data_IF_419770307341
#
_entry.id   IF_419770307341
#
_cell.length_a   1.000
_cell.length_b   1.000
_cell.length_c   1.000
_cell.angle_alpha   90.00
_cell.angle_beta   90.00
_cell.angle_gamma   90.00
#
_symmetry.space_group_name_H-M   'P 1'
#
loop_
_entity.id
_entity.type
_entity.pdbx_description
1 polymer ?
#
# COMPACT_ATOMS: atom_id res chain seq x y z
N UNK A 1 36.65 8.51 -7.50
CA UNK A 1 35.21 9.04 -8.24
C UNK A 1 34.45 8.53 -8.74
N UNK A 2 32.88 8.36 -8.56
CA UNK A 2 32.07 7.67 -9.26
C UNK A 2 31.76 8.75 -10.28
N UNK A 3 31.64 8.10 -11.74
CA UNK A 3 31.15 8.60 -13.05
C UNK A 3 29.65 8.63 -12.26
N UNK A 4 28.85 10.09 -13.31
CA UNK A 4 27.67 10.23 -13.00
C UNK A 4 26.48 9.23 -13.23
N UNK A 5 26.81 8.48 -14.75
CA UNK A 5 26.38 6.85 -14.66
C UNK A 5 26.12 6.20 -13.76
N UNK A 6 27.43 5.56 -13.09
CA UNK A 6 27.87 4.80 -12.30
C UNK A 6 26.54 5.29 -10.44
N UNK A 7 26.29 6.30 -10.34
CA UNK A 7 25.34 7.27 -8.99
C UNK A 7 24.16 6.67 -9.68
N UNK A 8 24.05 7.46 -10.89
CA UNK A 8 22.33 6.70 -11.20
C UNK A 8 21.70 5.47 -11.27
N UNK A 9 22.93 4.43 -11.59
CA UNK A 9 22.52 3.37 -11.79
C UNK A 9 22.49 2.67 -10.00
N UNK A 10 23.16 3.50 -8.98
CA UNK A 10 23.22 2.74 -7.62
C UNK A 10 21.69 3.16 -7.15
N UNK A 11 21.30 4.76 -7.44
CA UNK A 11 20.26 5.00 -7.18
C UNK A 11 19.23 4.13 -7.61
N UNK A 12 18.91 3.91 -8.93
CA UNK A 12 18.14 3.16 -9.20
C UNK A 12 17.91 1.72 -8.60
N UNK A 13 19.13 1.17 -8.82
CA UNK A 13 19.29 -0.38 -7.61
C UNK A 13 18.83 -0.26 -6.15
N UNK A 14 18.89 0.80 -5.95
CA UNK A 14 18.16 1.06 -4.20
C UNK A 14 16.87 1.32 -4.28
N UNK A 15 16.19 2.12 -5.56
CA UNK A 15 14.75 2.41 -5.72
C UNK A 15 13.97 0.96 -6.03
N UNK A 16 14.44 0.33 -6.97
CA UNK A 16 14.05 -1.36 -6.70
C UNK A 16 14.12 -2.27 -6.03
N UNK A 17 14.58 -2.45 -4.84
CA UNK A 17 15.16 -2.60 -3.57
C UNK A 17 13.72 -1.71 -2.58
N UNK A 18 13.66 -0.98 -3.03
CA UNK A 18 12.83 -0.16 -2.17
C UNK A 18 10.96 -0.47 -2.29
N UNK A 19 11.17 -0.89 -3.95
CA UNK A 19 10.06 -0.91 -4.43
C UNK A 19 9.56 -2.59 -3.67
N UNK A 20 10.62 -3.64 -3.55
CA UNK A 20 9.87 -4.47 -2.77
C UNK A 20 9.59 -4.71 -1.59
N UNK A 21 9.24 -3.44 -1.14
CA UNK A 21 8.58 -3.16 0.67
C UNK A 21 7.08 -3.04 -0.11
N UNK A 22 6.50 -2.90 -1.21
CA UNK A 22 5.46 -2.67 -1.32
C UNK A 22 5.03 -4.21 -1.68
N UNK A 23 5.51 -5.23 -2.51
CA UNK A 23 5.31 -6.64 -2.52
C UNK A 23 5.42 -7.21 -1.06
N UNK A 24 6.61 -6.81 -0.41
CA UNK A 24 6.71 -7.31 1.51
C UNK A 24 4.86 -7.05 2.40
N UNK A 25 4.97 -5.60 1.77
CA UNK A 25 3.85 -5.06 3.08
C UNK A 25 2.62 -5.80 2.56
N UNK A 26 2.74 -6.06 1.18
CA UNK A 26 0.99 -6.56 0.90
C UNK A 26 1.21 -7.98 1.18
N UNK A 27 1.67 -8.69 1.11
CA UNK A 27 2.05 -10.36 1.43
C UNK A 27 2.01 -9.98 3.06
N UNK A 28 2.74 -9.52 3.82
CA UNK A 28 2.39 -9.09 5.91
C UNK A 28 1.38 -9.02 5.98
N UNK A 29 0.58 -7.59 5.38
CA UNK A 29 -0.74 -7.34 5.78
C UNK A 29 -1.75 -8.42 5.69
N UNK A 30 -1.34 -8.75 4.29
CA UNK A 30 -2.77 -10.27 4.19
C UNK A 30 -2.45 -11.67 5.15
N UNK A 31 -1.18 -11.90 5.13
CA UNK A 31 -0.76 -13.10 6.50
C UNK A 31 -1.07 -12.14 8.11
N UNK A 32 -1.15 -10.93 8.18
CA UNK A 32 -1.78 -10.33 9.30
C UNK A 32 -3.42 -10.92 9.79
N UNK A 33 -4.26 -10.76 7.83
CA UNK A 33 -5.67 -10.95 8.29
C UNK A 33 -5.40 -12.50 8.22
N UNK A 34 -5.18 -13.39 8.15
CA UNK A 34 -5.38 -14.49 8.26
C UNK A 34 -4.54 -15.30 9.77
N UNK A 35 -3.92 -14.70 10.53
CA UNK A 35 -2.74 -15.51 11.47
C UNK A 35 -3.24 -14.56 12.54
N UNK A 36 -3.67 -13.18 12.62
CA UNK A 36 -4.44 -12.74 14.44
C UNK A 36 -5.71 -12.99 14.39
N UNK A 37 -6.56 -13.23 13.70
CA UNK A 37 -7.56 -13.63 13.96
C UNK A 37 -7.82 -15.19 14.75
N UNK A 38 -6.79 -16.13 14.29
CA UNK A 38 -6.76 -17.47 14.76
C UNK A 38 -6.17 -17.41 16.20
N UNK A 39 -5.93 -16.04 16.66
CA UNK A 39 -5.55 -16.06 18.08
C UNK A 39 -6.55 -15.04 19.18
N UNK A 40 -7.63 -14.92 18.25
CA UNK A 40 -8.83 -14.19 19.10
C UNK A 40 -10.40 -15.21 19.05
N UNK A 41 -10.57 -16.19 20.45
CA UNK A 41 -11.10 -17.24 20.54
C UNK A 41 -12.80 -16.19 20.85
N UNK A 42 -13.70 -16.43 19.78
CA UNK A 42 -15.00 -16.03 19.55
C UNK A 42 -15.29 -14.36 18.00
N UNK A 43 -13.71 -14.99 17.76
CA UNK A 43 -13.69 -13.60 16.49
C UNK A 43 -14.23 -14.40 15.15
N UNK A 44 -15.06 -13.80 14.64
CA UNK A 44 -15.29 -14.33 13.07
C UNK A 44 -15.01 -13.19 12.25
N UNK A 45 -14.39 -13.91 11.49
CA UNK A 45 -13.60 -13.23 9.79
C UNK A 45 -14.46 -12.77 9.36
N UNK A 46 -15.86 -13.38 9.44
CA UNK A 46 -16.67 -12.69 8.10
C UNK A 46 -17.70 -11.63 8.79
N UNK A 47 -17.94 -11.93 10.18
CA UNK A 47 -18.97 -10.93 10.50
C UNK A 47 -18.27 -9.84 11.49
N UNK A 48 -17.36 -10.25 11.42
CA UNK A 48 -16.34 -9.02 12.26
C UNK A 48 -15.42 -8.24 11.18
N UNK A 49 -14.93 -6.91 11.60
CA UNK A 49 -14.13 -5.99 10.79
C UNK A 49 -12.77 -6.63 11.36
N UNK A 50 -11.90 -6.25 10.33
CA UNK A 50 -10.45 -5.99 10.28
C UNK A 50 -10.31 -5.36 12.22
N UNK A 51 -10.71 -4.11 12.09
CA UNK A 51 -10.37 -2.69 13.18
C UNK A 51 -10.86 -3.69 14.57
N UNK A 52 -11.37 -4.57 14.58
CA UNK A 52 -12.16 -5.33 16.15
C UNK A 52 -10.97 -6.32 16.73
N UNK A 53 -9.99 -6.44 15.63
CA UNK A 53 -8.66 -7.21 16.58
C UNK A 53 -8.21 -6.24 16.80
N UNK A 54 -7.66 -4.69 16.96
CA UNK A 54 -6.91 -3.76 17.65
C UNK A 54 -7.76 -3.37 18.56
N UNK A 55 -9.17 -3.58 18.96
CA UNK A 55 -9.86 -2.70 19.82
C UNK A 55 -9.57 -3.09 21.35
N UNK A 56 -9.95 -1.84 21.62
CA UNK A 56 -9.37 -1.69 23.38
C UNK A 56 -10.28 -2.97 24.27
N UNK A 57 -9.35 -4.04 24.62
CA UNK A 57 -10.08 -5.12 25.26
C UNK A 57 -9.71 -6.34 24.03
N UNK A 58 -9.84 -6.63 23.43
CA UNK A 58 -9.55 -7.27 22.01
C UNK A 58 -7.80 -8.07 22.63
N UNK A 59 -7.88 -9.26 22.65
CA UNK A 59 -6.82 -10.24 22.96
C UNK A 59 -5.63 -9.97 22.17
N UNK A 60 -5.97 -9.82 21.37
CA UNK A 60 -5.30 -9.69 19.76
C UNK A 60 -4.92 -8.26 19.56
N UNK A 61 -4.64 -7.52 20.55
CA UNK A 61 -4.27 -5.96 20.34
C UNK A 61 -3.10 -5.29 20.20
N UNK A 62 -2.60 -5.66 20.93
CA UNK A 62 -0.89 -5.81 21.13
C UNK A 62 -0.28 -6.70 20.45
N UNK A 63 -0.60 -7.78 19.98
CA UNK A 63 -0.27 -8.35 18.41
C UNK A 63 -0.26 -7.85 17.08
N UNK A 64 -1.50 -7.28 17.21
CA UNK A 64 -1.91 -6.34 16.19
C UNK A 64 -0.91 -5.16 15.58
N UNK A 65 -0.80 -3.96 16.66
CA UNK A 65 -0.44 -3.05 16.98
C UNK A 65 1.33 -3.47 16.62
N UNK A 66 1.98 -4.39 16.84
CA UNK A 66 3.80 -4.96 17.28
C UNK A 66 3.51 -4.91 15.20
N UNK A 67 2.90 -6.01 14.93
CA UNK A 67 3.18 -6.29 13.50
C UNK A 67 2.47 -5.21 12.36
N UNK A 68 1.63 -4.53 12.76
CA UNK A 68 1.28 -3.43 12.04
C UNK A 68 1.87 -2.72 11.63
N UNK A 69 2.92 -2.49 13.04
CA UNK A 69 3.75 -1.51 12.89
C UNK A 69 4.97 -1.86 11.50
N UNK A 70 5.37 -2.81 11.74
CA UNK A 70 6.21 -3.77 10.50
C UNK A 70 5.86 -3.24 8.78
N UNK A 71 4.43 -3.29 9.15
CA UNK A 71 3.51 -2.94 7.79
C UNK A 71 3.61 -1.46 7.43
N UNK A 72 3.45 -0.26 8.57
CA UNK A 72 3.79 0.98 8.24
C UNK A 72 4.85 0.91 7.88
N UNK A 73 6.22 0.52 8.41
CA UNK A 73 7.17 0.74 8.21
C UNK A 73 7.57 0.27 5.99
N UNK A 74 7.21 -0.68 5.73
CA UNK A 74 7.56 -1.29 4.67
C UNK A 74 6.61 -0.14 3.88
N UNK A 75 5.15 0.33 4.10
CA UNK A 75 4.28 0.92 2.86
C UNK A 75 5.20 2.56 3.22
N UNK A 76 5.32 3.02 4.16
CA UNK A 76 6.15 4.08 4.13
C UNK A 76 7.66 4.19 3.37
N UNK A 77 8.38 3.21 3.42
CA UNK A 77 8.97 2.55 2.04
C UNK A 77 9.08 2.75 0.42
N UNK A 78 7.90 1.76 0.50
CA UNK A 78 7.51 1.54 -0.54
C UNK A 78 6.45 3.41 -1.07
N UNK A 79 5.85 3.68 -0.86
CA UNK A 79 5.52 5.08 -1.00
C UNK A 79 6.88 6.16 -1.68
N UNK A 80 7.65 5.82 -0.82
CA UNK A 80 9.03 6.63 -1.09
C UNK A 80 9.80 6.25 -2.07
N UNK A 81 9.57 4.61 -2.76
CA UNK A 81 10.04 4.40 -3.64
C UNK A 81 9.41 4.57 -5.27
N UNK A 82 7.83 4.73 -4.99
CA UNK A 82 6.79 4.99 -5.76
C UNK A 82 7.39 6.46 -6.29
N UNK A 83 7.24 7.73 -5.80
CA UNK A 83 7.81 8.77 -5.51
C UNK A 83 9.27 9.04 -6.28
N UNK A 84 10.04 8.50 -6.02
CA UNK A 84 11.55 8.53 -6.66
C UNK A 84 11.31 8.12 -8.06
N UNK A 85 10.48 6.57 -8.18
CA UNK A 85 10.23 6.01 -9.05
C UNK A 85 9.64 7.08 -10.61
N UNK A 86 8.59 8.56 -9.91
CA UNK A 86 7.92 8.93 -10.76
C UNK A 86 9.20 9.36 -11.68
N UNK A 87 10.00 10.12 -11.28
CA UNK A 87 10.88 11.52 -12.44
C UNK A 87 9.69 11.83 -12.62
N UNK A 88 9.85 12.22 -14.16
CA UNK A 88 9.35 13.12 -14.53
C UNK A 88 7.21 13.17 -14.68
N UNK A 89 7.09 12.17 -14.46
CA UNK A 89 5.46 11.77 -14.40
C UNK A 89 4.32 11.99 -13.42
N UNK A 90 4.20 13.72 -13.55
CA UNK A 90 3.49 14.10 -12.58
C UNK A 90 2.41 13.61 -11.95
N UNK A 91 1.56 12.13 -12.67
CA UNK A 91 0.34 11.39 -12.15
C UNK A 91 1.18 10.40 -11.03
N UNK A 92 2.09 9.61 -11.36
CA UNK A 92 2.97 8.94 -10.70
C UNK A 92 3.63 9.31 -9.16
N UNK A 93 4.00 10.94 -9.60
CA UNK A 93 4.63 11.56 -8.39
C UNK A 93 3.47 11.84 -7.54
N UNK A 94 2.26 11.77 -7.63
CA UNK A 94 0.92 12.32 -6.86
C UNK A 94 0.48 10.79 -6.37
N UNK A 95 0.32 10.14 -7.05
CA UNK A 95 0.55 8.78 -6.72
C UNK A 95 1.22 8.64 -4.98
N UNK A 96 2.71 8.53 -5.38
CA UNK A 96 3.72 8.45 -4.52
C UNK A 96 3.53 9.13 -3.19
N UNK A 97 3.49 10.61 -3.22
CA UNK A 97 2.96 11.44 -2.49
C UNK A 97 1.59 10.82 -1.42
N UNK A 98 0.73 10.08 -2.40
CA UNK A 98 -0.62 10.25 -1.37
C UNK A 98 -0.14 8.84 -0.92
N UNK A 99 0.43 8.01 -1.27
CA UNK A 99 0.94 6.41 -0.45
C UNK A 99 2.25 7.38 0.39
N UNK A 100 2.65 7.76 0.56
CA UNK A 100 3.53 8.44 1.58
C UNK A 100 2.73 9.01 2.71
N UNK A 101 2.01 10.08 2.39
CA UNK A 101 0.84 10.53 3.34
C UNK A 101 0.19 9.47 4.06
N UNK A 102 -0.48 8.57 3.13
CA UNK A 102 -1.37 7.61 3.60
C UNK A 102 0.35 6.73 5.27
N UNK A 103 1.08 6.59 4.77
CA UNK A 103 2.15 5.68 5.54
C UNK A 103 2.13 6.83 6.48
N UNK A 104 2.15 8.12 6.62
CA UNK A 104 2.51 9.05 7.63
C UNK A 104 0.92 8.60 8.28
N UNK A 105 -0.04 8.81 7.74
CA UNK A 105 -1.71 8.71 8.64
C UNK A 105 -1.50 7.73 9.50
N UNK A 106 -1.22 6.16 8.90
CA UNK A 106 -0.96 4.77 9.24
C UNK A 106 -0.27 5.02 10.83
N UNK A 107 0.98 5.98 10.93
CA UNK A 107 1.77 5.61 12.26
C UNK A 107 0.94 6.55 13.59
N UNK A 108 -0.02 7.36 13.41
CA UNK A 108 -1.37 7.32 13.86
C UNK A 108 -2.97 6.22 14.39
N UNK A 109 -2.89 5.30 14.01
CA UNK A 109 -3.74 4.55 14.27
C UNK A 109 -3.57 3.95 15.45
N UNK A 110 -2.28 3.39 16.11
CA UNK A 110 -2.40 2.75 17.47
C UNK A 110 -2.61 4.02 18.80
N UNK A 111 -2.97 5.11 18.26
CA UNK A 111 -3.83 6.30 18.60
C UNK A 111 -5.36 6.39 18.84
N UNK A 112 -6.38 5.73 17.75
CA UNK A 112 -7.53 5.74 17.37
C UNK A 112 -7.94 4.03 17.78
N UNK A 113 -7.76 3.06 18.63
CA UNK A 113 -8.33 1.91 18.79
C UNK A 113 -9.79 2.04 19.02
N UNK A 114 -10.74 1.46 18.25
CA UNK A 114 -11.90 1.68 18.64
C UNK A 114 -12.09 0.66 19.92
N UNK A 115 -13.53 0.61 20.36
CA UNK A 115 -14.03 -0.35 21.55
C UNK A 115 -14.84 -1.55 21.31
N UNK A 116 -14.67 -2.72 21.38
CA UNK A 116 -15.40 -3.63 21.02
C UNK A 116 -16.86 -3.36 20.68
N UNK A 117 -17.58 -4.08 19.82
CA UNK A 117 -19.36 -4.05 19.68
C UNK A 117 -19.94 -3.83 21.32
N UNK A 118 -19.80 -4.34 21.75
CA UNK A 118 -20.56 -4.88 23.22
C UNK A 118 -20.58 -3.42 23.99
N UNK A 119 -19.37 -2.54 24.05
CA UNK A 119 -18.76 -1.50 24.77
C UNK A 119 -19.82 -0.46 24.37
N UNK A 120 -19.47 -0.70 23.09
CA UNK A 120 -19.80 0.54 22.22
C UNK A 120 -21.48 0.57 22.21
N UNK A 121 -22.36 -0.55 22.51
CA UNK A 121 -23.74 -1.06 22.24
C UNK A 121 -24.70 -0.21 24.17
N UNK A 122 -23.15 -0.64 25.33
CA UNK A 122 -23.49 0.14 26.66
C UNK A 122 -23.10 1.31 26.30
N UNK A 123 -23.07 1.87 25.49
CA UNK A 123 -22.75 3.64 25.47
C UNK A 123 -21.06 3.80 25.91
N UNK A 124 -20.71 2.99 25.53
CA UNK A 124 -19.37 3.01 26.71
C UNK A 124 -18.07 3.69 25.27
N UNK A 125 -18.89 4.41 23.86
CA UNK A 125 -18.16 4.95 23.25
C UNK A 125 -17.27 6.10 23.75
N UNK A 126 -16.08 6.55 23.15
CA UNK A 126 -15.27 7.74 23.37
C UNK A 126 -14.60 8.61 22.72
N UNK A 127 -13.90 9.06 22.32
CA UNK A 127 -13.47 10.40 21.26
C UNK A 127 -12.33 9.63 19.97
N UNK A 128 -11.92 8.19 20.84
CA UNK A 128 -11.17 7.17 19.98
C UNK A 128 -11.74 6.87 19.30
N UNK A 129 -12.91 6.42 19.11
CA UNK A 129 -13.72 5.72 18.15
C UNK A 129 -14.64 6.69 16.92
N UNK A 130 -14.15 7.64 17.47
CA UNK A 130 -14.54 9.09 16.47
C UNK A 130 -13.37 9.46 15.59
N UNK A 131 -12.34 9.22 16.00
CA UNK A 131 -10.82 9.10 15.44
C UNK A 131 -10.70 8.00 14.91
N UNK A 132 -11.15 6.89 15.21
CA UNK A 132 -10.93 5.28 14.35
C UNK A 132 -11.93 6.07 13.02
N UNK A 133 -12.80 6.14 13.15
CA UNK A 133 -13.63 6.45 11.99
C UNK A 133 -12.99 7.11 10.82
N UNK A 134 -13.02 8.17 11.06
CA UNK A 134 -12.28 9.45 10.72
C UNK A 134 -10.65 9.28 10.53
N UNK A 135 -10.03 8.21 10.78
CA UNK A 135 -8.74 7.57 10.35
C UNK A 135 -9.29 6.82 9.14
N UNK A 136 -10.10 5.97 9.55
CA UNK A 136 -10.37 5.14 8.30
C UNK A 136 -11.36 5.52 6.86
N UNK A 137 -11.72 6.64 6.81
CA UNK A 137 -12.41 7.20 6.06
C UNK A 137 -11.02 8.31 5.42
N UNK A 138 -9.97 8.80 5.60
CA UNK A 138 -8.90 9.25 5.47
C UNK A 138 -8.29 8.78 4.61
N UNK A 139 -7.84 7.29 5.34
CA UNK A 139 -7.06 6.27 4.74
C UNK A 139 -7.38 5.40 3.35
N UNK A 140 -9.04 5.14 3.34
CA UNK A 140 -9.93 4.68 2.41
C UNK A 140 -9.52 5.92 1.21
N UNK A 141 -9.77 7.30 1.56
CA UNK A 141 -9.64 8.11 0.52
C UNK A 141 -8.03 8.51 -0.16
N UNK A 142 -7.39 8.36 0.34
CA UNK A 142 -5.68 8.31 0.39
C UNK A 142 -5.67 7.19 -0.91
N UNK A 143 -6.05 5.93 -0.35
CA UNK A 143 -6.14 4.67 -0.68
C UNK A 143 -6.48 5.07 -2.45
N UNK A 144 -8.00 5.51 -2.38
CA UNK A 144 -8.36 5.53 -3.61
C UNK A 144 -8.00 6.57 -4.42
N UNK A 145 -7.55 7.99 -4.18
CA UNK A 145 -6.69 8.79 -4.31
C UNK A 145 -5.29 8.04 -5.10
N UNK A 146 -4.61 7.19 -4.36
CA UNK A 146 -3.67 7.03 -5.22
C UNK A 146 -3.55 6.70 -6.35
N UNK A 147 -4.50 5.21 -6.32
CA UNK A 147 -5.03 4.26 -7.15
C UNK A 147 -5.59 4.98 -8.27
N UNK A 148 -6.76 5.77 -8.32
CA UNK A 148 -7.15 7.29 -8.86
C UNK A 148 -5.77 7.88 -10.23
N UNK A 149 -5.14 8.21 -9.56
CA UNK A 149 -3.84 9.21 -10.03
C UNK A 149 -2.79 8.34 -10.63
N UNK A 150 -2.57 6.76 -10.41
CA UNK A 150 -1.65 5.80 -10.57
C UNK A 150 -1.93 5.22 -12.06
N UNK A 151 -3.75 5.54 -12.20
CA UNK A 151 -4.10 4.83 -13.52
C UNK A 151 -3.32 5.50 -15.00
N UNK A 152 -3.21 6.47 -14.85
CA UNK A 152 -2.74 7.20 -16.05
C UNK A 152 -1.34 7.22 -16.25
N UNK A 153 -0.63 5.85 -15.72
CA UNK A 153 0.83 5.75 -15.67
C UNK A 153 1.85 4.46 -16.35
N UNK A 154 0.92 3.64 -16.70
CA UNK A 154 1.48 2.83 -16.75
C UNK A 154 0.83 1.89 -18.07
N UNK A 155 0.17 2.82 -18.78
CA UNK A 155 -0.58 2.09 -20.55
C UNK A 155 -1.87 1.54 -20.04
N UNK A 156 -2.53 1.66 -20.79
CA UNK A 156 -4.08 1.55 -21.08
C UNK A 156 -4.58 0.07 -20.36
N UNK A 157 -3.47 -1.39 -20.29
CA UNK A 157 -4.16 -2.53 -19.11
C UNK A 157 -4.19 -2.10 -17.92
N UNK A 158 -3.06 -1.49 -17.57
CA UNK A 158 -3.21 -1.30 -16.12
C UNK A 158 -3.99 -0.12 -15.61
N UNK A 159 -4.09 0.92 -16.86
CA UNK A 159 -5.98 1.87 -16.15
C UNK A 159 -6.80 1.18 -15.66
N UNK A 160 -6.91 0.38 -16.86
CA UNK A 160 -8.14 -0.60 -16.77
C UNK A 160 -8.21 -1.65 -15.45
N UNK A 161 -7.50 -1.73 -14.92
CA UNK A 161 -7.20 -2.67 -13.80
C UNK A 161 -7.36 -1.59 -12.32
N UNK A 162 -6.73 -0.85 -12.97
CA UNK A 162 -6.94 0.43 -11.20
C UNK A 162 -8.35 0.95 -11.09
N UNK A 163 -9.29 1.29 -12.79
CA UNK A 163 -10.71 1.49 -12.57
C UNK A 163 -11.78 0.37 -12.02
N UNK A 164 -11.14 -0.94 -12.53
CA UNK A 164 -11.67 -2.15 -12.00
C UNK A 164 -11.16 -2.26 -10.26
N UNK A 165 -10.42 -2.03 -9.82
CA UNK A 165 -9.85 -1.72 -8.65
C UNK A 165 -11.03 -0.91 -7.76
N UNK A 166 -10.75 0.59 -8.37
CA UNK A 166 -11.83 1.39 -7.65
C UNK A 166 -13.64 1.09 -7.83
N UNK A 167 -13.67 0.37 -8.63
CA UNK A 167 -15.49 -0.14 -8.44
C UNK A 167 -15.17 -1.44 -7.53
N UNK A 168 -14.22 -1.72 -6.96
CA UNK A 168 -14.35 -2.69 -5.75
C UNK A 168 -14.34 -1.92 -4.55
N UNK A 169 -13.53 -1.23 -4.46
CA UNK A 169 -13.29 0.06 -3.56
C UNK A 169 -14.48 1.02 -2.99
N UNK A 170 -15.58 1.06 -4.06
CA UNK A 170 -16.33 2.13 -4.23
C UNK A 170 -17.66 0.97 -3.36
N UNK A 171 -17.96 -0.52 -4.27
CA UNK A 171 -18.55 -1.27 -3.94
C UNK A 171 -18.54 -1.43 -2.51
N UNK A 172 -17.40 -2.55 -1.96
CA UNK A 172 -17.86 -2.97 -0.42
C UNK A 172 -17.13 -1.92 0.59
N UNK A 173 -16.23 -0.76 -0.27
CA UNK A 173 -16.47 0.55 1.15
C UNK A 173 -17.78 0.54 1.59
N UNK A 174 -18.64 1.07 0.36
CA UNK A 174 -20.10 1.32 0.67
C UNK A 174 -21.36 0.35 1.60
N UNK A 175 -20.22 -0.99 1.33
CA UNK A 175 -21.30 -2.45 2.26
C UNK A 175 -21.12 -2.13 3.61
N UNK A 176 -19.51 -2.09 3.71
CA UNK A 176 -18.77 -1.72 5.02
C UNK A 176 -19.55 -0.48 5.97
N UNK A 177 -19.84 0.30 5.07
CA UNK A 177 -19.90 1.34 5.74
C UNK A 177 -21.53 1.61 5.73
N UNK A 178 -22.49 0.57 5.52
CA UNK A 178 -23.94 0.76 5.82
C UNK A 178 -24.07 -0.33 7.09
N UNK A 179 -23.05 -1.30 7.31
CA UNK A 179 -23.11 -2.05 8.24
C UNK A 179 -22.03 -1.35 9.60
N UNK A 180 -21.33 -0.08 9.17
CA UNK A 180 -21.00 0.73 10.36
C UNK A 180 -22.32 0.93 11.45
N UNK A 181 -23.40 1.28 11.30
CA UNK A 181 -24.11 1.38 12.31
C UNK A 181 -24.59 0.62 13.22
N UNK A 182 -24.52 -0.55 12.28
CA UNK A 182 -24.77 -2.23 13.61
C UNK A 182 -23.58 -2.47 14.23
N UNK A 183 -22.92 -2.20 14.14
CA UNK A 183 -21.91 -2.57 14.99
C UNK A 183 -21.52 -1.72 16.35
N UNK A 184 -22.11 -0.24 16.13
CA UNK A 184 -22.27 0.53 17.13
C UNK A 184 -23.47 0.09 18.35
N UNK A 185 -24.28 -0.66 17.95
CA UNK A 185 -25.30 -1.54 18.38
C UNK A 185 -25.69 -3.04 18.55
N UNK A 186 -24.23 -3.51 17.90
CA UNK A 186 -23.76 -4.65 18.24
C UNK A 186 -24.94 -5.67 17.52
N UNK A 187 -25.70 -5.11 16.81
CA UNK A 187 -26.18 -5.74 15.56
C UNK A 187 -25.45 -6.77 14.94
N UNK A 188 -26.13 -7.64 14.06
CA UNK A 188 -25.54 -8.95 13.17
C UNK A 188 -25.05 -7.83 12.10
N UNK A 189 -23.87 -8.47 11.57
CA UNK A 189 -23.33 -8.10 10.61
C UNK A 189 -22.35 -9.41 9.82
N UNK A 190 -23.20 -9.74 9.29
CA UNK A 190 -22.80 -11.59 8.72
C UNK A 190 -21.55 -11.10 7.83
N UNK A 191 -21.48 -10.15 7.10
CA UNK A 191 -20.31 -10.13 5.96
C UNK A 191 -19.23 -9.05 5.79
N UNK A 192 -19.73 -8.15 6.96
CA UNK A 192 -18.81 -6.47 6.97
C UNK A 192 -17.88 -6.98 7.03
N UNK A 193 -17.13 -7.47 7.62
CA UNK A 193 -15.68 -8.65 7.72
C UNK A 193 -15.34 -9.30 6.67
N UNK A 194 -16.25 -9.85 6.02
CA UNK A 194 -15.98 -10.00 4.16
C UNK A 194 -15.70 -8.79 3.40
N UNK A 195 -16.85 -7.93 3.34
CA UNK A 195 -16.58 -7.13 2.65
C UNK A 195 -15.23 -5.75 2.99
N UNK A 196 -14.77 -5.59 3.91
CA UNK A 196 -13.68 -4.98 4.65
C UNK A 196 -12.14 -6.02 3.84
N UNK A 197 -12.50 -7.05 4.02
CA UNK A 197 -11.00 -8.28 3.28
C UNK A 197 -11.04 -7.90 1.98
N UNK A 198 -12.05 -7.66 1.43
CA UNK A 198 -11.98 -7.65 -0.11
C UNK A 198 -11.54 -5.72 -0.38
N UNK A 199 -11.66 -5.35 0.24
CA UNK A 199 -11.33 -3.91 0.04
C UNK A 199 -9.80 -4.31 0.06
N UNK A 200 -9.23 -4.62 1.42
CA UNK A 200 -7.91 -4.56 1.59
C UNK A 200 -7.11 -5.49 1.12
N UNK A 201 -8.25 -6.83 0.28
CA UNK A 201 -7.16 -7.74 -0.25
C UNK A 201 -6.93 -6.78 -1.79
N UNK A 202 -8.09 -5.94 -2.27
CA UNK A 202 -7.47 -5.46 -3.65
C UNK A 202 -6.86 -4.11 -3.67
N UNK A 203 -6.67 -3.78 -2.52
CA UNK A 203 -5.73 -2.43 -2.68
C UNK A 203 -4.19 -3.78 -2.45
N UNK A 204 -3.99 -4.27 -1.39
CA UNK A 204 -2.80 -5.09 -1.51
C UNK A 204 -2.16 -5.92 -2.62
N UNK A 205 -2.91 -6.31 -3.69
CA UNK A 205 -3.18 -7.08 -4.63
C UNK A 205 -2.33 -5.50 -5.74
N UNK A 206 -3.53 -4.49 -5.87
CA UNK A 206 -2.72 -3.31 -6.74
C UNK A 206 -1.46 -3.04 -6.02
N UNK A 207 -1.05 -2.89 -4.93
CA UNK A 207 0.00 -2.35 -4.61
C UNK A 207 1.56 -3.48 -5.16
N UNK A 208 1.03 -4.98 -4.88
CA UNK A 208 1.99 -5.81 -5.74
C UNK A 208 2.13 -5.59 -6.94
N UNK A 209 0.97 -5.49 -7.90
CA UNK A 209 1.13 -5.11 -9.35
C UNK A 209 1.74 -3.74 -9.76
N UNK A 210 1.78 -2.80 -8.73
CA UNK A 210 2.05 -1.71 -9.42
C UNK A 210 3.86 -1.84 -8.87
N UNK A 211 4.42 -2.45 -7.66
CA UNK A 211 5.49 -2.31 -7.50
C UNK A 211 5.90 -2.99 -8.65
N UNK A 212 5.61 -4.32 -9.01
CA UNK A 212 6.39 -5.11 -10.05
C UNK A 212 6.34 -4.16 -11.00
N UNK A 213 5.63 -3.58 -11.40
CA UNK A 213 5.57 -3.25 -13.04
C UNK A 213 6.43 -2.11 -12.74
N UNK A 214 6.84 -1.36 -11.90
CA UNK A 214 7.80 0.01 -11.64
C UNK A 214 8.89 -0.79 -11.54
N UNK A 215 9.29 -2.09 -11.13
CA UNK A 215 10.54 -2.70 -10.95
C UNK A 215 11.08 -2.77 -12.03
N UNK A 216 10.37 -3.76 -13.27
CA UNK A 216 10.51 -3.87 -14.36
C UNK A 216 10.91 -2.91 -15.54
N UNK A 217 10.21 -1.61 -15.18
CA UNK A 217 10.43 -0.37 -15.93
C UNK A 217 11.88 0.18 -15.08
N UNK A 218 12.27 0.63 -14.25
CA UNK A 218 13.67 0.26 -13.57
C UNK A 218 14.64 -0.73 -14.15
N UNK A 219 14.44 -2.04 -13.77
CA UNK A 219 15.17 -2.74 -14.54
C UNK A 219 15.43 -2.95 -15.88
N UNK A 220 14.59 -2.38 -16.57
CA UNK A 220 14.72 -1.71 -18.70
C UNK A 220 15.71 -0.55 -18.31
N UNK A 221 15.40 0.34 -17.69
CA UNK A 221 16.57 1.52 -17.95
C UNK A 221 17.86 1.08 -17.70
N UNK A 222 17.84 0.32 -16.61
CA UNK A 222 19.54 -0.05 -16.12
C UNK A 222 20.06 -0.61 -17.12
N UNK A 223 18.93 -1.92 -18.10
CA UNK A 223 20.15 -2.51 -18.91
C UNK A 223 20.15 -1.73 -20.32
N UNK A 224 18.87 -0.78 -20.94
CA UNK A 224 19.69 0.31 -21.50
C UNK A 224 20.75 0.91 -21.75
N UNK A 225 20.89 1.48 -20.40
CA UNK A 225 21.79 2.43 -19.92
C UNK A 225 23.38 1.84 -20.54
N UNK A 226 23.22 1.06 -19.33
CA UNK A 226 24.48 -0.20 -19.94
C UNK A 226 24.40 -0.78 -21.18
N UNK A 227 23.76 -0.84 -22.12
CA UNK A 227 23.82 -1.19 -23.86
C UNK A 227 24.36 -0.07 -24.24
N UNK A 228 23.86 0.83 -24.11
CA UNK A 228 24.18 2.12 -24.71
C UNK A 228 25.91 2.91 -24.47
N UNK A 229 25.87 2.20 -23.19
CA UNK A 229 27.35 2.64 -23.00
C UNK A 229 28.55 1.76 -23.49
N UNK A 230 28.21 0.41 -23.79
CA UNK A 230 28.68 -0.30 -24.02
C UNK A 230 29.19 -0.05 -25.96
N UNK A 231 28.30 0.30 -26.27
CA UNK A 231 27.64 0.54 -27.71
C UNK A 231 28.77 2.19 -28.09
N UNK A 232 28.86 3.03 -27.08
CA UNK A 232 29.53 4.03 -26.93
C UNK A 232 31.32 4.10 -27.07
N UNK A 233 31.50 3.04 -25.93
CA UNK A 233 32.87 2.64 -25.73
C UNK A 233 33.58 1.68 -27.42
N UNK A 234 32.75 0.84 -27.67
CA UNK A 234 32.93 0.58 -28.80
C UNK A 234 33.56 1.52 -30.56
N UNK A 235 32.27 2.34 -30.21
CA UNK A 235 32.23 3.64 -31.28
C UNK A 235 33.55 4.23 -31.00
N UNK A 236 34.15 4.57 -29.61
CA UNK A 236 35.26 5.79 -29.40
C UNK A 236 36.76 4.33 -29.48
N UNK A 237 36.59 3.42 -29.25
CA UNK A 237 37.86 2.08 -29.86
C UNK A 237 38.02 2.24 -31.51
N UNK A 238 37.02 1.64 -32.07
CA UNK A 238 37.02 1.78 -33.56
C UNK A 238 37.36 3.24 -34.09
N UNK A 239 37.29 4.25 -33.56
CA UNK A 239 37.40 5.99 -34.04
C UNK A 239 39.16 6.08 -34.23
N UNK A 240 39.08 5.97 -32.90
CA UNK A 240 40.44 5.83 -32.27
C UNK A 240 41.64 4.86 -33.71
N UNK A 241 41.14 3.64 -33.76
CA UNK A 241 42.15 3.22 -34.50
C UNK A 241 41.90 3.10 -36.17
N UNK A 242 40.83 3.81 -35.93
CA UNK A 242 40.68 4.37 -37.57
C UNK A 242 41.74 5.86 -37.87
N UNK A 243 41.74 6.56 -37.18
CA UNK A 243 42.66 8.04 -37.11
C UNK A 243 44.35 6.91 -37.04
N UNK A 244 44.22 6.49 -36.62
CA UNK A 244 46.02 5.62 -36.69
C UNK A 244 46.20 4.46 -37.39
N UNK A 245 45.67 4.84 -38.69
CA UNK A 245 46.10 4.20 -39.48
C UNK A 245 45.94 5.25 -40.60
#
# INVERSE_FOLDING_TARGET
>A
MKTKNQTINEMRNSTKALLLCGVFASVWYTALNIFVPMLYNGYNVASQTVSELSAVGAPTKTVWVILGSVYTLLFLCFGWAVRIAAAENKHLRKAGNLLLLNGIVSLFWPLAPMHRREILAAGGATISDTMHLVLAALTVALMFLAVWFAAKTLGKRFRVYCYATLVVFAVFGMLTGIDAPKISVNAPTPFTGVWERINIGAFMLWMMVLAALLWRREDAKIHNENKNRRRGQTKLVTSRKALRR
#
